data_IF_475737301794
#
_entry.id   IF_475737301794
#
_cell.length_a   1.000
_cell.length_b   1.000
_cell.length_c   1.000
_cell.angle_alpha   90.00
_cell.angle_beta   90.00
_cell.angle_gamma   90.00
#
_symmetry.space_group_name_H-M   'P 1'
#
loop_
_entity.id
_entity.type
_entity.pdbx_description
1 polymer ?
#
# COMPACT_ATOMS: atom_id res chain seq x y z
N UNK A 1 -16.06 9.83 -7.19
CA UNK A 1 -14.87 11.12 -6.55
C UNK A 1 -15.03 10.53 -5.24
N UNK A 2 -13.47 10.51 -4.83
CA UNK A 2 -13.79 10.21 -3.19
C UNK A 2 -14.12 11.90 -2.56
N UNK A 3 -15.19 10.83 -1.73
CA UNK A 3 -14.94 12.26 -0.55
C UNK A 3 -14.45 12.36 0.75
N UNK A 4 -14.19 11.22 0.98
CA UNK A 4 -13.19 11.44 2.17
C UNK A 4 -11.82 9.72 2.15
N UNK A 5 -11.08 10.14 2.14
CA UNK A 5 -9.68 8.97 2.20
C UNK A 5 -9.29 9.03 3.30
N UNK A 6 -8.87 7.50 3.66
CA UNK A 6 -8.39 6.65 4.93
C UNK A 6 -6.63 6.52 4.19
N UNK A 7 -5.36 7.56 4.51
CA UNK A 7 -4.43 6.61 4.60
C UNK A 7 -3.48 6.62 5.43
N UNK A 8 -2.30 5.47 5.11
CA UNK A 8 -1.24 4.95 5.78
C UNK A 8 -0.25 4.68 4.89
N UNK A 9 0.79 4.38 5.36
CA UNK A 9 2.32 4.03 4.92
C UNK A 9 3.01 3.78 6.21
N UNK A 10 4.10 2.79 5.62
CA UNK A 10 5.45 2.17 6.58
C UNK A 10 4.71 1.18 7.47
N UNK A 11 4.20 0.14 7.24
CA UNK A 11 4.00 -0.32 8.09
C UNK A 11 4.73 -1.21 8.30
N UNK A 12 5.56 -1.82 7.30
CA UNK A 12 7.05 -3.00 7.71
C UNK A 12 6.87 -4.13 8.21
N UNK A 13 5.59 -4.86 7.74
CA UNK A 13 5.70 -6.25 7.99
C UNK A 13 6.86 -7.16 7.71
N UNK A 14 7.30 -7.75 8.74
CA UNK A 14 8.24 -8.66 8.91
C UNK A 14 10.11 -7.98 9.76
N UNK A 15 9.82 -6.78 9.70
CA UNK A 15 10.62 -5.72 10.36
C UNK A 15 11.01 -6.93 12.19
N UNK A 16 12.10 -6.46 12.44
CA UNK A 16 12.62 -7.27 13.67
C UNK A 16 13.13 -8.65 13.23
N UNK A 17 13.17 -8.92 11.94
CA UNK A 17 13.94 -10.64 11.67
C UNK A 17 12.60 -11.46 11.80
N UNK A 18 11.37 -10.65 11.02
CA UNK A 18 10.41 -11.57 10.86
C UNK A 18 9.94 -11.75 12.41
N UNK A 19 9.50 -10.92 13.22
CA UNK A 19 9.13 -10.77 14.52
C UNK A 19 7.70 -11.13 14.39
N UNK A 20 7.46 -12.55 15.01
CA UNK A 20 5.99 -12.84 15.26
C UNK A 20 5.14 -11.71 16.24
N UNK A 21 5.45 -10.64 17.13
CA UNK A 21 5.19 -9.50 17.88
C UNK A 21 4.94 -8.89 16.88
N UNK A 22 5.73 -7.96 16.25
CA UNK A 22 5.91 -6.90 15.70
C UNK A 22 4.68 -7.07 14.57
N UNK A 23 4.63 -8.47 13.49
CA UNK A 23 3.58 -8.94 12.99
C UNK A 23 2.36 -8.83 13.00
N UNK A 24 2.10 -9.33 14.47
CA UNK A 24 0.46 -9.16 14.78
C UNK A 24 0.20 -7.44 15.66
N UNK A 25 0.91 -6.68 15.85
CA UNK A 25 1.62 -5.40 16.08
C UNK A 25 0.64 -5.16 14.96
N UNK A 26 1.02 -4.92 13.38
CA UNK A 26 0.85 -4.59 12.33
C UNK A 26 -0.39 -5.12 11.81
N UNK A 27 -1.17 -6.14 12.46
CA UNK A 27 -2.55 -6.97 12.40
C UNK A 27 -3.00 -6.20 12.98
N UNK A 28 -2.94 -5.70 14.39
CA UNK A 28 -3.86 -4.61 15.19
C UNK A 28 -4.19 -3.80 14.36
N UNK A 29 -3.21 -2.67 14.30
CA UNK A 29 -2.74 -1.42 13.49
C UNK A 29 -3.88 -1.60 12.43
N UNK A 30 -3.89 -2.43 11.55
CA UNK A 30 -4.86 -2.63 10.58
C UNK A 30 -5.94 -2.84 10.51
N UNK A 31 -6.88 -3.73 11.69
CA UNK A 31 -7.88 -3.57 12.21
C UNK A 31 -8.40 -2.22 13.36
N UNK A 32 -7.58 -1.48 13.46
CA UNK A 32 -8.28 -0.24 14.36
C UNK A 32 -7.87 0.83 12.84
N UNK A 33 -7.01 0.82 11.99
CA UNK A 33 -7.18 1.81 11.09
C UNK A 33 -8.41 1.52 10.17
N UNK A 34 -8.88 0.11 10.23
CA UNK A 34 -10.41 -0.02 9.31
C UNK A 34 -11.74 0.68 10.12
N UNK A 35 -11.56 0.11 11.63
CA UNK A 35 -12.42 0.71 12.68
C UNK A 35 -12.16 2.42 12.31
N UNK A 36 -11.32 2.82 12.58
CA UNK A 36 -11.33 4.90 12.07
C UNK A 36 -11.78 5.23 11.01
N UNK A 37 -11.55 4.30 9.59
CA UNK A 37 -12.12 4.86 8.78
C UNK A 37 -13.24 4.56 8.30
N UNK A 38 -14.15 3.07 9.14
CA UNK A 38 -15.34 3.20 9.16
C UNK A 38 -16.19 4.53 9.73
N UNK A 39 -15.76 4.89 11.01
CA UNK A 39 -16.42 5.67 11.90
C UNK A 39 -16.44 6.78 11.25
N UNK A 40 -15.57 7.20 10.13
CA UNK A 40 -15.44 8.36 9.42
C UNK A 40 -15.88 8.56 8.57
N UNK A 41 -16.89 7.43 7.81
CA UNK A 41 -17.46 7.26 6.65
C UNK A 41 -16.46 7.73 5.74
N UNK A 42 -15.00 6.88 5.17
CA UNK A 42 -13.76 6.78 4.64
C UNK A 42 -14.60 5.44 3.61
N UNK A 43 -15.05 5.23 2.80
CA UNK A 43 -15.52 4.62 1.72
C UNK A 43 -14.06 3.59 0.93
N UNK A 44 -13.16 4.64 1.15
CA UNK A 44 -12.00 4.40 -0.34
C UNK A 44 -10.32 4.18 1.05
N UNK A 45 -9.46 3.61 0.47
CA UNK A 45 -8.22 3.31 1.60
C UNK A 45 -7.26 4.15 0.73
N UNK A 46 -6.10 4.13 1.25
CA UNK A 46 -4.84 4.10 0.56
C UNK A 46 -3.85 3.75 1.43
N UNK A 47 -3.02 2.71 0.57
CA UNK A 47 -1.68 2.77 1.10
C UNK A 47 -0.58 3.24 0.58
N UNK A 48 0.20 4.00 1.18
CA UNK A 48 1.51 4.78 0.36
C UNK A 48 2.91 3.80 0.28
N UNK A 49 3.03 2.85 0.65
CA UNK A 49 4.34 2.15 0.57
C UNK A 49 4.95 1.71 1.47
N UNK A 50 6.07 0.35 1.55
CA UNK A 50 6.83 -0.20 2.42
C UNK A 50 5.84 -0.79 3.22
N UNK A 51 5.12 -2.10 2.83
CA UNK A 51 4.22 -2.83 3.45
C UNK A 51 5.16 -3.68 4.07
N UNK A 52 6.04 -4.47 3.47
CA UNK A 52 7.03 -5.38 3.98
C UNK A 52 8.66 -4.43 3.75
N UNK A 53 8.86 -5.58 5.23
CA UNK A 53 10.65 -5.08 5.43
C UNK A 53 11.24 -5.66 4.60
N UNK A 54 11.87 -6.68 4.24
CA UNK A 54 12.55 -7.41 3.26
C UNK A 54 11.77 -7.29 1.85
N UNK A 55 13.10 -6.25 0.94
CA UNK A 55 12.41 -6.87 -0.93
C UNK A 55 13.03 -8.30 -0.91
N UNK A 56 13.84 -9.37 -0.73
CA UNK A 56 14.15 -10.56 -1.67
C UNK A 56 13.76 -11.36 -1.21
N UNK A 57 12.98 -11.33 0.07
CA UNK A 57 12.77 -12.72 0.45
C UNK A 57 11.43 -12.07 1.52
N UNK A 58 10.36 -13.05 1.40
CA UNK A 58 9.08 -12.92 2.70
C UNK A 58 9.25 -14.20 3.38
N UNK A 59 9.49 -14.05 4.73
CA UNK A 59 9.10 -15.28 5.57
C UNK A 59 7.90 -15.91 5.57
N UNK A 60 7.26 -16.94 5.49
CA UNK A 60 6.40 -17.45 5.34
C UNK A 60 5.08 -16.69 6.63
N UNK A 61 5.29 -17.24 7.87
CA UNK A 61 4.52 -16.07 8.82
C UNK A 61 4.53 -15.21 8.68
N UNK A 62 5.37 -13.65 8.18
CA UNK A 62 5.12 -12.65 7.51
C UNK A 62 4.15 -12.41 6.50
N UNK A 63 4.28 -13.39 5.07
CA UNK A 63 3.77 -13.32 4.42
C UNK A 63 2.34 -14.08 4.51
N UNK A 64 2.15 -14.72 5.45
CA UNK A 64 0.39 -14.76 6.30
C UNK A 64 -0.31 -13.84 6.84
N UNK A 65 0.17 -13.38 7.58
CA UNK A 65 0.10 -11.98 8.08
C UNK A 65 -0.55 -11.20 7.39
N UNK A 66 0.51 -10.31 6.61
CA UNK A 66 0.25 -9.71 5.22
C UNK A 66 -1.09 -10.28 4.36
N UNK A 67 -1.05 -11.52 4.13
CA UNK A 67 -2.31 -11.77 3.18
C UNK A 67 -3.35 -11.63 3.83
N UNK A 68 -3.47 -11.83 5.22
CA UNK A 68 -4.90 -12.02 5.93
C UNK A 68 -5.07 -10.00 6.17
N UNK A 69 -4.31 -9.38 6.09
CA UNK A 69 -4.29 -7.95 6.22
C UNK A 69 -4.52 -7.35 5.02
N UNK A 70 -3.93 -7.92 3.85
CA UNK A 70 -4.66 -7.09 2.76
C UNK A 70 -6.34 -7.56 2.35
N UNK A 71 -6.47 -9.06 2.64
CA UNK A 71 -7.77 -9.36 2.57
C UNK A 71 -8.96 -8.73 3.11
N UNK A 72 -8.47 -8.26 5.05
CA UNK A 72 -9.40 -7.34 5.51
C UNK A 72 -8.90 -5.37 4.71
N UNK A 73 -8.78 -5.55 4.10
CA UNK A 73 -8.56 -4.27 3.71
C UNK A 73 -9.42 -4.06 2.06
N UNK A 74 -9.11 -5.24 1.71
CA UNK A 74 -10.28 -5.85 0.50
C UNK A 74 -11.57 -5.36 0.76
N UNK A 75 -11.79 -6.12 1.73
CA UNK A 75 -13.40 -6.47 2.28
C UNK A 75 -13.84 -5.10 2.94
N UNK A 76 -12.74 -4.22 3.86
CA UNK A 76 -13.15 -3.15 4.29
C UNK A 76 -13.94 -1.99 2.97
N UNK A 77 -12.90 -1.67 1.78
CA UNK A 77 -13.53 -0.72 1.53
C UNK A 77 -13.70 -0.75 0.18
N UNK A 78 -14.38 -0.05 -0.12
CA UNK A 78 -15.26 0.05 -1.71
C UNK A 78 -14.01 -0.01 -2.83
N UNK A 79 -13.16 0.67 -2.58
CA UNK A 79 -11.73 0.84 -3.17
C UNK A 79 -10.65 0.99 -2.34
N UNK A 80 -9.61 -0.54 -2.66
CA UNK A 80 -8.11 0.36 -1.52
C UNK A 80 -7.00 0.31 -2.80
N UNK A 81 -6.33 1.67 -2.52
CA UNK A 81 -5.35 1.64 -3.39
C UNK A 81 -3.94 1.37 -2.79
N UNK A 82 -3.13 0.53 -3.56
CA UNK A 82 -1.81 -0.08 -3.03
C UNK A 82 -0.94 0.48 -3.93
N UNK A 83 0.45 1.19 -2.99
CA UNK A 83 1.52 1.81 -3.74
C UNK A 83 2.29 0.78 -3.30
N UNK A 84 3.39 0.07 -4.18
CA UNK A 84 4.55 -0.57 -3.73
C UNK A 84 5.88 0.40 -3.32
N UNK A 85 5.91 0.75 -2.31
CA UNK A 85 7.12 1.55 -1.80
C UNK A 85 8.82 0.83 -1.95
N UNK A 86 9.91 2.07 -1.58
CA UNK A 86 10.85 1.33 -1.94
C UNK A 86 11.69 0.14 -1.38
N UNK A 87 11.05 -0.53 0.29
CA UNK A 87 11.35 -1.55 0.86
C UNK A 87 10.54 -3.02 -0.29
N UNK A 88 9.37 -2.43 -0.94
CA UNK A 88 8.34 -3.41 -1.79
C UNK A 88 9.20 -3.94 -2.94
N UNK A 89 10.07 -3.46 -3.30
CA UNK A 89 10.99 -3.40 -4.99
C UNK A 89 12.16 -4.64 -4.86
N UNK A 90 11.73 -5.63 -5.38
CA UNK A 90 12.94 -6.52 -5.83
C UNK A 90 14.01 -5.99 -6.01
N UNK A 91 14.14 -4.82 -7.50
CA UNK A 91 15.49 -4.19 -7.73
C UNK A 91 15.06 -1.95 -7.54
N UNK A 92 16.04 -1.81 -7.08
CA UNK A 92 15.63 -0.26 -6.14
C UNK A 92 15.65 0.43 -7.66
N UNK A 93 15.81 0.37 -8.79
CA UNK A 93 15.48 1.18 -10.31
C UNK A 93 14.34 0.78 -11.03
N UNK A 94 13.71 -0.20 -10.06
CA UNK A 94 12.72 -1.12 -11.34
C UNK A 94 11.56 -1.44 -10.58
N UNK A 95 10.10 -1.49 -10.82
CA UNK A 95 8.71 -1.68 -10.29
C UNK A 95 8.54 -2.97 -10.71
N UNK A 96 8.53 -3.94 -11.61
CA UNK A 96 8.67 -4.73 -12.47
C UNK A 96 8.49 -6.26 -11.32
N UNK A 97 8.64 -6.43 -10.30
CA UNK A 97 9.21 -7.26 -9.59
C UNK A 97 8.93 -6.66 -8.12
N UNK A 98 7.96 -6.68 -7.35
CA UNK A 98 7.44 -6.46 -5.81
C UNK A 98 6.79 -7.40 -4.81
N UNK A 99 7.02 -7.27 -3.70
CA UNK A 99 6.59 -8.30 -2.72
C UNK A 99 5.19 -8.16 -2.52
N UNK A 100 4.28 -7.31 -3.08
CA UNK A 100 3.07 -7.04 -2.98
C UNK A 100 2.02 -7.39 -4.02
N UNK A 101 2.89 -7.71 -5.48
CA UNK A 101 2.18 -7.85 -6.61
C UNK A 101 1.17 -8.88 -6.38
N UNK A 102 0.87 -9.80 -5.77
CA UNK A 102 -0.34 -10.85 -5.24
C UNK A 102 -1.33 -10.16 -4.81
N UNK A 103 -1.65 -8.87 -4.48
CA UNK A 103 -2.52 -7.89 -3.94
C UNK A 103 -3.37 -7.94 -5.08
N UNK A 104 -2.98 -8.19 -6.24
CA UNK A 104 -3.77 -7.77 -7.52
C UNK A 104 -4.95 -8.93 -7.41
N UNK A 105 -4.91 -9.79 -7.09
CA UNK A 105 -5.95 -10.73 -6.79
C UNK A 105 -6.20 -10.72 -5.59
N UNK A 106 -6.56 -9.69 -4.74
CA UNK A 106 -7.46 -9.65 -3.65
C UNK A 106 -8.38 -8.76 -4.25
N UNK A 107 -9.67 -9.28 -4.25
CA UNK A 107 -10.68 -8.44 -4.22
C UNK A 107 -10.82 -7.28 -3.64
N UNK A 108 -11.08 -5.87 -4.29
CA UNK A 108 -11.06 -4.72 -3.51
C UNK A 108 -9.57 -3.87 -3.31
N UNK A 109 -8.53 -4.57 -3.52
CA UNK A 109 -7.42 -4.10 -4.05
C UNK A 109 -6.97 -3.93 -5.61
N UNK A 110 -6.43 -2.54 -5.50
CA UNK A 110 -5.83 -1.90 -6.98
C UNK A 110 -4.53 -1.46 -6.56
N UNK A 111 -3.53 -2.63 -6.85
CA UNK A 111 -1.73 -1.81 -7.47
C UNK A 111 -1.59 -0.76 -8.17
N UNK A 112 -1.09 0.13 -7.76
CA UNK A 112 -1.05 1.41 -8.47
C UNK A 112 0.70 1.14 -8.74
N UNK A 113 1.20 1.00 -10.06
CA UNK A 113 2.56 0.61 -10.61
C UNK A 113 3.06 2.15 -11.22
N UNK A 114 1.66 2.84 -11.37
CA UNK A 114 2.28 3.82 -12.61
C UNK A 114 1.40 5.16 -11.86
N UNK A 115 1.83 6.26 -12.25
CA UNK A 115 1.05 7.78 -12.18
C UNK A 115 -0.25 8.12 -12.43
N UNK A 116 -1.02 7.11 -11.71
CA UNK A 116 -2.51 7.28 -12.13
C UNK A 116 -3.56 8.03 -11.19
N UNK A 117 -3.96 8.73 -11.78
CA UNK A 117 -5.12 9.88 -12.02
C UNK A 117 -6.46 9.64 -12.06
N UNK A 118 -7.20 9.71 -10.71
CA UNK A 118 -8.79 9.63 -10.82
C UNK A 118 -9.36 10.71 -9.92
N UNK A 119 -10.10 11.06 -11.11
CA UNK A 119 -10.66 12.87 -10.51
C UNK A 119 -9.85 13.39 -10.33
N UNK A 120 -9.72 14.32 -8.90
CA UNK A 120 -9.04 15.32 -9.14
C UNK A 120 -8.14 14.37 -8.19
N UNK A 121 -7.70 12.95 -7.72
CA UNK A 121 -6.56 12.48 -7.09
C UNK A 121 -5.37 11.86 -7.30
N UNK A 122 -4.63 12.45 -7.79
CA UNK A 122 -3.20 11.95 -8.87
C UNK A 122 -2.37 10.98 -7.62
N UNK A 123 -2.31 9.39 -7.72
CA UNK A 123 -1.38 8.65 -7.17
C UNK A 123 -0.06 8.50 -7.97
N UNK A 124 1.15 8.30 -7.20
CA UNK A 124 2.46 8.44 -7.40
C UNK A 124 3.04 7.54 -6.85
N UNK A 125 3.42 6.11 -7.01
CA UNK A 125 4.49 5.18 -6.78
C UNK A 125 5.53 5.72 -6.59
N UNK A 126 6.22 4.90 -5.60
CA UNK A 126 7.63 4.54 -5.18
C UNK A 126 8.23 5.50 -6.75
N UNK A 127 8.84 6.44 -7.52
CA UNK A 127 9.54 7.23 -8.10
C UNK A 127 11.04 6.94 -8.72
N UNK A 128 11.19 6.09 -10.01
CA UNK A 128 12.73 5.53 -9.80
C UNK A 128 13.08 6.30 -11.20
N UNK A 129 14.34 6.38 -11.32
CA UNK A 129 15.00 7.19 -12.21
C UNK A 129 14.78 8.38 -12.38
N UNK A 130 14.22 8.66 -13.94
CA UNK A 130 14.05 10.18 -14.04
C UNK A 130 12.27 10.89 -13.97
N UNK A 131 11.81 9.56 -13.26
CA UNK A 131 9.57 9.47 -13.69
C UNK A 131 9.67 11.19 -12.77
N UNK A 132 10.74 11.58 -11.60
CA UNK A 132 10.09 13.14 -11.00
C UNK A 132 9.83 13.73 -12.09
N UNK A 133 10.37 13.96 -13.10
CA UNK A 133 10.62 14.94 -14.33
C UNK A 133 9.72 15.24 -14.90
N UNK A 134 8.82 14.08 -15.06
CA UNK A 134 7.68 13.99 -15.20
C UNK A 134 6.25 14.50 -14.29
N UNK A 135 6.79 13.70 -12.61
CA UNK A 135 5.60 13.94 -12.11
C UNK A 135 5.69 15.75 -11.79
N UNK A 136 6.50 16.04 -11.73
CA UNK A 136 6.62 17.76 -11.78
C UNK A 136 5.67 18.52 -12.58
N UNK A 137 5.68 17.98 -13.64
CA UNK A 137 4.20 18.94 -14.51
C UNK A 137 3.13 18.22 -14.30
N UNK A 138 2.73 17.23 -13.75
CA UNK A 138 1.66 17.23 -13.79
C UNK A 138 0.85 18.10 -12.48
N UNK A 139 -0.10 18.76 -13.16
CA UNK A 139 -1.29 19.74 -12.55
C UNK A 139 -2.55 18.56 -11.88
N UNK A 140 -2.30 18.49 -10.34
CA UNK A 140 -3.22 17.79 -9.89
C UNK A 140 -3.82 18.81 -8.32
N UNK A 141 -5.27 18.36 -7.79
CA UNK A 141 -5.72 19.23 -6.81
C UNK A 141 -4.63 18.16 -5.45
N UNK A 142 -5.25 16.87 -5.80
CA UNK A 142 -4.47 16.31 -4.51
C UNK A 142 -3.59 15.14 -4.96
N UNK A 143 -2.53 15.04 -4.57
CA UNK A 143 -1.49 14.18 -4.82
C UNK A 143 -0.46 13.62 -3.93
N UNK A 144 -0.67 12.15 -3.87
CA UNK A 144 -0.13 11.31 -2.81
C UNK A 144 1.02 10.40 -3.12
#
# INVERSE_FOLDING_TARGET
MFKKLAVFTDIHFGLKSNSKIHNNDCEEFIDWYIEQAKERGCETGMFCGDWHHNRNSLNLTTMDASLRSLEKLGKAFENFYFFPGNHDLYFKDKRDIHSVEFGKFIPGITIVNEVTTIGEVTMVPWMIGDEWKKVTKIKAKYMF
#
